data_IF_528499696697
#
_entry.id   IF_528499696697
#
_cell.length_a   1.000
_cell.length_b   1.000
_cell.length_c   1.000
_cell.angle_alpha   90.00
_cell.angle_beta   90.00
_cell.angle_gamma   90.00
#
_symmetry.space_group_name_H-M   'P 1'
#
loop_
_entity.id
_entity.type
_entity.pdbx_description
1 polymer ?
#
# COMPACT_ATOMS: atom_id res chain seq x y z
N UNK A 1 22.79 8.70 -20.65
CA UNK A 1 23.70 8.61 -19.91
C UNK A 1 24.80 9.19 -19.55
N UNK A 2 26.17 8.86 -21.07
CA UNK A 2 26.84 9.61 -20.64
C UNK A 2 27.14 10.95 -20.50
N UNK A 3 25.90 11.59 -21.57
CA UNK A 3 25.61 13.35 -21.53
C UNK A 3 25.02 13.95 -19.89
N UNK A 4 24.73 12.71 -19.53
CA UNK A 4 24.08 13.20 -18.23
C UNK A 4 25.41 13.02 -16.96
N UNK A 5 26.34 12.09 -16.77
CA UNK A 5 27.13 11.77 -16.47
C UNK A 5 28.16 12.70 -16.39
N UNK A 6 28.30 13.59 -17.84
CA UNK A 6 29.25 14.85 -17.95
C UNK A 6 28.54 15.70 -17.35
N UNK A 7 27.71 16.39 -17.25
CA UNK A 7 26.99 17.37 -16.88
C UNK A 7 26.91 17.49 -15.37
N UNK A 8 27.34 16.41 -14.39
CA UNK A 8 27.66 16.09 -13.10
C UNK A 8 28.86 15.78 -12.69
N UNK A 9 29.86 15.70 -13.67
CA UNK A 9 31.40 14.70 -13.25
C UNK A 9 30.99 13.67 -12.49
N UNK A 10 30.11 12.48 -12.97
CA UNK A 10 29.87 11.32 -12.56
C UNK A 10 31.42 10.18 -13.57
N UNK A 11 32.14 9.99 -12.93
CA UNK A 11 33.18 9.47 -13.73
C UNK A 11 32.58 7.95 -13.72
N UNK A 12 32.14 7.27 -13.28
CA UNK A 12 31.51 5.80 -12.34
C UNK A 12 30.65 5.38 -12.59
N UNK A 13 29.90 5.20 -13.18
CA UNK A 13 28.23 4.14 -13.44
C UNK A 13 28.29 3.10 -14.30
N UNK A 14 29.03 2.20 -14.25
CA UNK A 14 29.25 1.00 -14.63
C UNK A 14 28.05 -0.27 -13.79
N UNK A 15 27.84 0.08 -12.88
CA UNK A 15 26.63 -0.75 -12.25
C UNK A 15 25.08 -0.20 -12.19
N UNK A 16 23.87 -1.17 -11.93
CA UNK A 16 23.06 -0.53 -12.08
C UNK A 16 22.49 0.38 -10.98
N UNK A 17 23.48 0.87 -9.87
CA UNK A 17 23.25 1.99 -8.81
C UNK A 17 23.40 2.75 -9.39
N UNK A 18 24.79 2.78 -9.63
CA UNK A 18 26.02 4.32 -10.06
C UNK A 18 25.15 4.99 -11.00
N UNK A 19 24.28 3.95 -11.93
CA UNK A 19 23.17 4.43 -13.18
C UNK A 19 22.65 5.33 -12.72
N UNK A 20 22.01 4.26 -11.78
CA UNK A 20 20.46 5.69 -10.82
C UNK A 20 21.05 6.63 -10.34
N UNK A 21 22.11 6.79 -9.41
CA UNK A 21 22.81 8.13 -9.30
C UNK A 21 22.95 9.76 -10.31
N UNK A 22 23.18 8.53 -11.55
CA UNK A 22 23.42 9.68 -12.53
C UNK A 22 22.40 10.52 -13.16
N UNK A 23 21.24 9.39 -13.00
CA UNK A 23 19.57 9.70 -13.03
C UNK A 23 19.24 10.94 -12.24
N UNK A 24 19.99 10.47 -11.04
CA UNK A 24 18.85 10.92 -10.02
C UNK A 24 19.61 12.83 -9.79
N UNK A 25 20.65 12.75 -10.08
CA UNK A 25 21.88 13.93 -10.07
C UNK A 25 21.12 14.93 -11.60
N UNK A 26 20.81 14.52 -12.15
CA UNK A 26 20.24 15.56 -13.14
C UNK A 26 18.51 15.63 -13.05
N UNK A 27 18.31 15.21 -11.79
CA UNK A 27 16.26 15.19 -11.44
C UNK A 27 15.84 14.46 -12.24
N UNK A 28 16.46 13.14 -12.45
CA UNK A 28 15.35 11.82 -13.23
C UNK A 28 15.82 10.96 -12.75
N UNK A 29 14.31 10.96 -11.62
CA UNK A 29 14.47 9.57 -10.97
C UNK A 29 14.37 8.57 -11.55
N UNK A 30 14.77 7.42 -11.56
CA UNK A 30 15.23 6.26 -12.12
C UNK A 30 14.39 5.30 -12.50
N UNK A 31 13.26 5.12 -11.25
CA UNK A 31 12.02 4.33 -11.47
C UNK A 31 10.62 4.74 -10.93
N UNK A 32 10.77 5.93 -11.35
CA UNK A 32 9.56 6.77 -10.82
C UNK A 32 7.87 7.08 -11.54
N UNK A 33 7.52 6.06 -12.50
CA UNK A 33 6.91 5.22 -13.09
C UNK A 33 6.43 3.30 -13.64
N UNK A 34 7.63 2.71 -12.27
CA UNK A 34 7.41 1.44 -13.44
C UNK A 34 6.71 1.30 -12.48
N UNK A 35 6.50 1.12 -10.91
CA UNK A 35 6.16 0.75 -9.79
C UNK A 35 4.60 1.83 -9.09
N UNK A 36 3.58 1.79 -9.77
CA UNK A 36 2.62 2.50 -9.24
C UNK A 36 1.78 1.99 -8.21
N UNK A 37 1.86 2.75 -7.45
CA UNK A 37 0.59 2.17 -6.17
C UNK A 37 -0.78 2.28 -6.96
N UNK A 38 -1.55 1.11 -6.55
CA UNK A 38 -3.01 0.66 -7.01
C UNK A 38 -3.51 1.58 -6.21
N UNK A 39 -4.56 2.57 -6.05
CA UNK A 39 -5.79 3.21 -5.03
C UNK A 39 -7.11 2.95 -5.63
N UNK A 40 -8.11 3.25 -4.98
CA UNK A 40 -9.50 3.00 -5.17
C UNK A 40 -10.66 3.76 -4.47
N UNK A 41 -11.67 4.38 -4.55
CA UNK A 41 -12.06 5.09 -4.22
C UNK A 41 -11.44 6.12 -3.43
N UNK A 42 -9.75 6.82 -3.45
CA UNK A 42 -9.12 7.49 -3.12
C UNK A 42 -9.50 9.06 -3.35
N UNK A 43 -10.58 9.61 -2.99
CA UNK A 43 -10.81 11.13 -3.29
C UNK A 43 -10.14 12.40 -2.64
N UNK A 44 -9.64 13.52 -3.46
CA UNK A 44 -8.78 14.32 -3.68
C UNK A 44 -9.83 15.80 -3.62
N UNK A 45 -9.82 17.10 -2.73
CA UNK A 45 -10.60 18.13 -3.11
C UNK A 45 -10.63 18.45 -4.49
N UNK A 46 -11.36 19.33 -5.38
CA UNK A 46 -10.96 20.03 -6.77
C UNK A 46 -9.90 20.77 -6.94
N UNK A 47 -9.59 21.21 -6.08
CA UNK A 47 -7.74 22.06 -6.18
C UNK A 47 -6.58 20.98 -6.06
N UNK A 48 -6.77 19.75 -5.81
CA UNK A 48 -5.78 18.80 -6.01
C UNK A 48 -5.38 18.95 -7.52
N UNK A 49 -4.33 18.60 -8.20
CA UNK A 49 -4.30 18.10 -9.34
C UNK A 49 -4.67 17.26 -9.66
N UNK A 50 -4.36 15.99 -8.66
CA UNK A 50 -4.85 14.76 -9.29
C UNK A 50 -6.43 14.29 -9.22
N UNK A 51 -7.35 15.69 -8.33
CA UNK A 51 -8.54 15.27 -8.19
C UNK A 51 -9.34 14.96 -9.59
N UNK A 52 -8.77 15.60 -11.00
CA UNK A 52 -9.75 15.24 -11.67
C UNK A 52 -9.61 13.58 -12.44
N UNK A 53 -8.19 13.04 -12.35
CA UNK A 53 -8.54 11.36 -12.84
C UNK A 53 -8.68 10.62 -11.05
N UNK A 54 -8.51 10.91 -10.34
CA UNK A 54 -9.32 9.77 -8.98
C UNK A 54 -10.53 10.49 -9.00
N UNK A 55 -11.32 11.36 -9.58
CA UNK A 55 -12.98 11.60 -9.81
C UNK A 55 -13.51 10.99 -10.52
N UNK A 56 -12.93 10.77 -11.94
CA UNK A 56 -13.26 10.25 -13.16
C UNK A 56 -13.03 8.32 -13.07
N UNK A 57 -12.53 8.28 -12.31
CA UNK A 57 -11.82 6.70 -11.70
C UNK A 57 -13.35 6.47 -10.74
N UNK A 58 -13.33 7.29 -9.53
CA UNK A 58 -14.09 6.87 -9.06
C UNK A 58 -15.85 6.67 -9.68
N UNK A 59 -16.03 8.17 -10.96
CA UNK A 59 -17.31 8.10 -11.26
C UNK A 59 -17.75 6.47 -11.78
N UNK A 60 -16.93 5.89 -12.02
CA UNK A 60 -17.03 4.67 -13.02
C UNK A 60 -16.41 3.09 -12.31
N UNK A 61 -16.16 3.99 -11.02
CA UNK A 61 -15.90 2.26 -10.25
C UNK A 61 -14.86 1.78 -10.60
N UNK A 62 -14.12 2.50 -11.29
CA UNK A 62 -12.47 2.16 -11.66
C UNK A 62 -11.36 2.11 -10.68
N UNK A 63 -10.44 1.66 -10.65
CA UNK A 63 -9.15 2.16 -9.70
C UNK A 63 -8.33 2.71 -10.52
N UNK A 64 -7.41 3.27 -9.65
CA UNK A 64 -6.04 4.20 -10.42
C UNK A 64 -5.02 3.59 -9.84
N UNK A 65 -3.94 3.98 -10.55
CA UNK A 65 -2.55 3.82 -10.52
C UNK A 65 -1.83 5.20 -10.11
N UNK A 66 -1.17 5.64 -9.26
CA UNK A 66 -0.47 6.72 -9.12
C UNK A 66 0.90 6.55 -9.17
N UNK A 67 1.92 6.89 -9.78
CA UNK A 67 3.19 7.45 -9.91
C UNK A 67 4.00 7.53 -8.69
N UNK A 68 5.29 7.03 -8.42
CA UNK A 68 5.78 8.26 -7.41
C UNK A 68 5.71 9.94 -8.20
N UNK A 69 5.80 9.71 -9.16
CA UNK A 69 6.25 10.69 -10.05
C UNK A 69 4.94 12.31 -9.68
N UNK A 70 3.69 11.52 -10.13
CA UNK A 70 3.06 12.12 -9.49
C UNK A 70 2.70 12.83 -8.11
N UNK A 71 2.89 11.98 -7.30
CA UNK A 71 3.23 11.86 -5.60
C UNK A 71 4.15 13.15 -5.18
N UNK A 72 5.27 12.80 -6.28
CA UNK A 72 6.09 14.33 -5.78
C UNK A 72 5.95 15.44 -6.21
N UNK A 73 5.37 15.53 -7.37
CA UNK A 73 5.05 16.44 -8.41
C UNK A 73 3.72 17.42 -7.81
N UNK A 74 2.92 16.48 -7.12
CA UNK A 74 1.59 17.04 -6.60
C UNK A 74 1.27 16.03 -5.20
N UNK A 75 2.12 16.78 -4.58
CA UNK A 75 2.41 16.38 -2.86
C UNK A 75 0.73 16.70 -2.04
N UNK A 76 0.19 15.24 -1.64
CA UNK A 76 -0.51 15.95 -0.75
C UNK A 76 -0.13 16.23 0.96
N UNK A 77 -0.57 17.94 0.93
CA UNK A 77 0.35 18.42 2.06
C UNK A 77 -0.59 18.25 3.21
N UNK A 78 -2.22 18.54 3.35
CA UNK A 78 -2.99 18.92 4.46
C UNK A 78 -4.07 18.09 3.90
N UNK A 79 -4.52 17.99 5.52
CA UNK A 79 -5.74 17.38 5.35
C UNK A 79 -6.80 17.62 4.92
N UNK A 80 -7.15 18.50 4.37
CA UNK A 80 -8.13 19.45 3.88
C UNK A 80 -8.27 19.27 2.27
N UNK A 81 -7.08 18.81 2.04
CA UNK A 81 -6.95 18.05 0.48
C UNK A 81 -7.47 16.66 0.30
N UNK A 82 -7.90 16.06 1.41
CA UNK A 82 -7.97 15.01 1.50
C UNK A 82 -9.64 14.69 1.45
N UNK A 83 -10.81 14.06 0.80
CA UNK A 83 -12.08 14.23 0.93
C UNK A 83 -12.43 12.60 1.74
N UNK A 84 -11.07 12.01 2.81
CA UNK A 84 -11.80 10.82 3.64
C UNK A 84 -10.30 11.40 4.81
N UNK A 85 -11.03 10.82 6.04
CA UNK A 85 -10.29 10.99 6.99
C UNK A 85 -9.17 9.78 7.57
N UNK A 86 -9.82 8.56 6.92
CA UNK A 86 -9.79 6.98 7.19
C UNK A 86 -9.09 6.54 5.74
N UNK A 87 -8.14 5.66 5.59
CA UNK A 87 -7.41 4.74 4.01
C UNK A 87 -7.71 2.96 4.83
N UNK A 88 -7.90 2.39 4.19
CA UNK A 88 -7.57 0.91 4.41
C UNK A 88 -6.72 0.44 3.30
N UNK A 89 -5.75 -0.17 3.40
CA UNK A 89 -4.62 -0.76 2.61
C UNK A 89 -4.73 -2.45 2.53
N UNK A 90 -4.50 -2.89 1.94
CA UNK A 90 -4.39 -4.02 1.31
C UNK A 90 -3.22 -4.40 0.88
N UNK A 91 -2.50 -5.85 0.33
CA UNK A 91 -1.41 -6.36 0.19
C UNK A 91 -2.27 -6.77 -1.77
N UNK A 92 -2.87 -7.42 -1.69
CA UNK A 92 -3.40 -8.05 -2.58
C UNK A 92 -4.67 -7.31 -3.79
N UNK A 93 -4.29 -7.12 -5.15
CA UNK A 93 -4.72 -6.50 -6.00
C UNK A 93 -6.41 -7.19 -6.10
N UNK A 94 -6.34 -8.26 -5.65
CA UNK A 94 -7.72 -9.42 -5.66
C UNK A 94 -8.74 -9.00 -4.88
N UNK A 95 -8.47 -8.22 -3.45
CA UNK A 95 -9.57 -7.53 -2.89
C UNK A 95 -9.89 -6.09 -3.20
N UNK A 96 -8.69 -5.47 -3.97
CA UNK A 96 -9.24 -4.13 -4.43
C UNK A 96 -10.77 -4.45 -5.63
N UNK A 97 -10.32 -5.23 -6.25
CA UNK A 97 -11.34 -5.98 -7.71
C UNK A 97 -12.48 -6.48 -6.70
N UNK A 98 -12.62 -7.35 -5.70
CA UNK A 98 -13.87 -7.78 -5.38
C UNK A 98 -14.38 -6.49 -4.57
N UNK A 99 -13.23 -5.83 -3.68
CA UNK A 99 -14.21 -4.47 -3.34
C UNK A 99 -15.18 -3.28 -4.26
N UNK A 100 -14.74 -3.87 -5.60
CA UNK A 100 -15.41 -2.84 -6.47
C UNK A 100 -16.67 -3.46 -6.66
N UNK A 101 -16.82 -5.18 -7.03
CA UNK A 101 -17.96 -5.41 -7.49
C UNK A 101 -18.62 -5.84 -6.15
N UNK A 102 -18.59 -5.99 -5.19
CA UNK A 102 -19.21 -6.19 -4.02
C UNK A 102 -19.87 -4.46 -3.64
N UNK A 103 -18.98 -3.59 -3.37
CA UNK A 103 -19.43 -2.35 -2.60
C UNK A 103 -18.88 -0.78 -3.33
N UNK A 104 -18.69 -0.86 -4.92
CA UNK A 104 -19.04 -0.01 -6.19
C UNK A 104 -18.15 0.88 -5.14
N UNK A 105 -18.58 2.30 -5.24
CA UNK A 105 -18.46 3.47 -4.56
C UNK A 105 -18.65 3.82 -3.38
N UNK A 106 -19.66 3.01 -2.97
CA UNK A 106 -20.19 2.81 -1.51
C UNK A 106 -19.07 2.05 -0.59
N UNK A 107 -17.68 2.50 -0.59
CA UNK A 107 -16.93 1.93 -0.01
C UNK A 107 -15.61 2.95 0.90
N UNK A 108 -15.28 2.69 1.46
CA UNK A 108 -13.63 4.00 2.00
C UNK A 108 -12.64 3.20 1.28
N UNK A 109 -11.71 4.45 1.35
CA UNK A 109 -11.07 4.50 0.08
C UNK A 109 -10.00 3.38 0.22
N UNK A 110 -9.29 2.82 -0.31
CA UNK A 110 -8.23 1.22 -0.13
C UNK A 110 -7.24 1.52 -1.31
N UNK A 111 -5.91 1.15 -0.89
CA UNK A 111 -4.65 1.66 -1.31
C UNK A 111 -4.17 -0.31 -1.49
N UNK A 112 -3.90 -0.51 -2.78
CA UNK A 112 -3.05 -2.02 -2.79
C UNK A 112 -1.42 -1.84 -2.84
N UNK A 113 -0.97 -2.25 -1.93
CA UNK A 113 0.82 -2.89 -2.06
C UNK A 113 1.05 -2.99 -3.04
N UNK A 114 0.06 -4.42 -3.45
CA UNK A 114 0.73 -5.46 -4.39
C UNK A 114 2.14 -5.90 -4.15
N UNK A 115 2.61 -6.60 -2.96
CA UNK A 115 3.14 -7.16 -2.21
C UNK A 115 4.20 -6.17 -1.27
N UNK A 116 5.67 -6.50 -1.50
CA UNK A 116 6.45 -5.46 -0.73
C UNK A 116 6.29 -3.90 -0.98
N UNK A 117 6.44 -2.79 -0.41
CA UNK A 117 5.27 -1.76 -0.26
C UNK A 117 6.45 -1.04 -1.54
N UNK A 118 6.10 -0.79 -3.13
CA UNK A 118 6.66 0.14 -3.41
C UNK A 118 7.58 1.11 -3.32
N UNK A 119 8.88 2.24 -3.76
CA UNK A 119 8.19 3.77 -3.83
C UNK A 119 7.18 4.66 -3.54
N UNK A 120 6.21 4.31 -4.32
CA UNK A 120 5.08 5.23 -5.04
C UNK A 120 4.26 4.78 -3.65
N UNK A 121 4.08 3.88 -3.36
CA UNK A 121 3.31 3.26 -2.50
C UNK A 121 3.76 3.52 -0.90
N UNK A 122 4.89 3.36 -0.76
CA UNK A 122 5.17 4.33 0.75
C UNK A 122 5.81 5.67 0.83
N UNK A 123 5.50 6.05 -0.52
CA UNK A 123 5.55 8.00 -0.56
C UNK A 123 3.66 8.03 -0.25
N UNK A 124 2.99 7.78 -0.83
CA UNK A 124 1.91 7.99 -0.53
C UNK A 124 1.29 7.58 1.20
N UNK A 125 1.72 6.71 1.24
CA UNK A 125 1.37 6.23 2.87
C UNK A 125 2.11 7.04 4.06
N UNK A 126 3.54 7.91 3.65
CA UNK A 126 4.28 9.10 4.27
C UNK A 126 3.82 9.87 4.15
N UNK A 127 3.23 10.77 2.98
CA UNK A 127 2.15 11.86 2.87
C UNK A 127 0.67 11.41 3.81
N UNK A 128 0.39 11.11 3.70
CA UNK A 128 -1.10 10.03 4.17
C UNK A 128 -0.86 10.41 5.94
N UNK A 129 -0.14 9.93 6.13
CA UNK A 129 0.16 9.97 7.76
C UNK A 129 0.82 11.43 8.12
N UNK A 130 1.77 11.95 7.30
CA UNK A 130 2.03 13.05 7.84
C UNK A 130 0.84 14.62 7.76
N UNK A 131 -0.21 13.83 7.06
CA UNK A 131 -1.36 15.15 7.10
C UNK A 131 -2.56 14.79 8.16
N UNK A 132 -1.98 13.39 8.93
CA UNK A 132 -2.75 12.68 9.93
C UNK A 132 -4.23 11.79 9.57
N UNK A 133 -3.89 11.54 8.34
CA UNK A 133 -4.94 10.10 7.41
C UNK A 133 -4.69 8.74 8.70
N UNK A 134 -5.66 8.82 9.34
CA UNK A 134 -5.98 7.07 10.06
C UNK A 134 -5.71 6.26 8.64
N UNK A 135 -4.64 5.10 9.01
CA UNK A 135 -4.29 4.40 7.94
C UNK A 135 -4.51 2.96 8.87
N UNK A 136 -5.23 2.11 8.08
CA UNK A 136 -5.90 0.71 8.82
C UNK A 136 -5.14 -0.65 7.35
N UNK A 137 -4.42 -1.18 7.82
CA UNK A 137 -3.59 -2.44 7.31
C UNK A 137 -3.79 -3.67 7.23
N UNK A 138 -4.10 -4.30 6.80
CA UNK A 138 -4.28 -5.41 6.29
C UNK A 138 -3.10 -6.69 5.08
N UNK A 139 -2.41 -7.23 5.73
CA UNK A 139 -2.22 -8.70 4.50
C UNK A 139 -2.28 -9.88 4.96
N UNK A 140 -1.43 -10.34 4.19
CA UNK A 140 -1.63 -12.02 4.17
C UNK A 140 -0.99 -12.55 6.00
N UNK A 141 -1.88 -13.53 6.28
CA UNK A 141 -1.42 -14.26 7.42
C UNK A 141 -0.43 -15.28 6.88
N UNK A 142 0.81 -14.77 6.58
CA UNK A 142 2.48 -15.88 6.14
C UNK A 142 3.43 -14.76 7.24
N UNK A 143 4.49 -15.65 6.91
CA UNK A 143 5.30 -14.64 7.44
C UNK A 143 6.28 -13.50 6.95
N UNK A 144 6.28 -13.41 5.18
CA UNK A 144 6.32 -12.74 4.60
C UNK A 144 5.42 -11.26 5.15
N UNK A 145 3.92 -11.67 4.75
CA UNK A 145 2.56 -10.74 4.97
C UNK A 145 3.44 -9.58 6.59
N UNK A 146 2.94 -10.84 7.63
CA UNK A 146 3.71 -10.00 9.13
C UNK A 146 4.66 -8.97 8.66
N UNK A 147 5.67 -9.50 7.73
CA UNK A 147 6.92 -8.58 7.92
C UNK A 147 6.66 -7.28 7.05
N UNK A 148 5.67 -7.25 6.70
CA UNK A 148 5.29 -6.19 5.59
C UNK A 148 4.26 -5.62 7.19
N UNK A 149 3.60 -6.43 7.15
CA UNK A 149 2.52 -5.52 8.65
C UNK A 149 3.35 -4.74 9.68
N UNK A 150 4.36 -5.63 9.99
CA UNK A 150 5.05 -4.69 10.70
C UNK A 150 5.82 -3.32 10.14
N UNK A 151 7.01 -3.51 8.68
CA UNK A 151 7.18 -2.42 8.23
C UNK A 151 6.02 -1.02 7.97
N UNK A 152 4.90 -1.60 7.68
CA UNK A 152 4.09 -0.92 6.97
C UNK A 152 3.39 0.04 8.99
N UNK A 153 3.12 -0.66 9.83
CA UNK A 153 2.62 0.05 10.99
C UNK A 153 4.09 0.60 11.92
N UNK A 154 4.94 -0.08 11.93
CA UNK A 154 6.19 0.90 12.54
C UNK A 154 6.61 2.14 11.69
N UNK A 155 6.26 2.37 10.15
CA UNK A 155 7.15 3.19 9.38
C UNK A 155 5.97 4.63 9.33
N UNK A 156 4.57 4.28 9.15
CA UNK A 156 3.33 5.00 8.71
C UNK A 156 2.80 5.36 9.49
N UNK A 157 2.84 4.41 10.70
CA UNK A 157 1.75 4.47 12.07
C UNK A 157 0.46 3.90 11.59
N UNK A 158 0.76 3.15 10.66
CA UNK A 158 -0.63 2.08 10.54
C UNK A 158 -1.03 1.42 11.68
N UNK A 159 -2.61 1.35 11.35
CA UNK A 159 -3.32 0.42 12.98
C UNK A 159 -3.09 -0.85 11.98
N UNK A 160 -3.38 -2.26 12.64
CA UNK A 160 -3.63 -3.16 12.44
C UNK A 160 -5.43 -3.59 12.14
N UNK A 161 -5.55 -3.84 10.71
CA UNK A 161 -7.15 -4.14 10.32
C UNK A 161 -6.88 -5.66 10.29
N UNK A 162 -7.76 -6.50 11.15
CA UNK A 162 -8.11 -7.62 10.72
C UNK A 162 -7.01 -8.26 11.22
N UNK A 163 -5.92 -7.78 11.46
CA UNK A 163 -4.35 -8.31 11.66
C UNK A 163 -3.94 -8.93 13.09
N UNK A 164 -5.16 -9.50 13.74
CA UNK A 164 -4.62 -10.20 15.02
C UNK A 164 -4.64 -11.70 15.48
N UNK A 165 -4.71 -12.21 15.70
CA UNK A 165 -4.72 -13.87 16.81
C UNK A 165 -6.19 -13.89 16.18
N UNK A 166 -7.26 -13.57 16.36
CA UNK A 166 -8.74 -13.61 16.66
C UNK A 166 -8.94 -14.18 14.90
N UNK A 167 -9.03 -12.95 14.46
CA UNK A 167 -9.16 -12.97 12.69
C UNK A 167 -8.54 -14.01 12.41
N UNK A 168 -7.22 -14.22 12.78
CA UNK A 168 -6.57 -15.72 12.33
C UNK A 168 -7.20 -16.84 12.18
N UNK A 169 -7.64 -16.93 13.89
CA UNK A 169 -7.73 -18.26 14.04
C UNK A 169 -9.42 -18.59 13.19
N UNK A 170 -10.12 -17.36 13.17
CA UNK A 170 -11.52 -17.37 12.67
C UNK A 170 -11.72 -18.15 10.62
N UNK A 171 -10.13 -17.49 10.49
CA UNK A 171 -9.79 -17.42 8.89
C UNK A 171 -10.66 -18.86 8.52
N UNK A 172 -10.66 -19.06 7.23
CA UNK A 172 -10.86 -20.31 6.67
C UNK A 172 -9.52 -21.57 6.81
N UNK A 173 -9.55 -22.66 6.54
CA UNK A 173 -8.08 -23.48 6.47
C UNK A 173 -7.65 -22.83 5.08
N UNK A 174 -5.76 -22.47 4.94
CA UNK A 174 -5.71 -22.37 3.92
C UNK A 174 -4.00 -23.29 3.72
N UNK A 175 -3.01 -23.09 3.42
CA UNK A 175 -1.53 -23.86 2.82
C UNK A 175 -0.76 -24.17 3.87
N UNK A 176 0.27 -25.43 3.90
CA UNK A 176 0.70 -25.44 5.16
C UNK A 176 1.73 -24.12 5.20
N UNK A 177 2.22 -23.46 6.11
CA UNK A 177 3.07 -22.14 6.51
C UNK A 177 4.14 -22.60 6.72
N UNK A 178 5.03 -22.18 5.88
CA UNK A 178 6.64 -22.34 5.14
C UNK A 178 7.40 -20.40 5.66
N UNK A 179 8.90 -21.06 6.06
CA UNK A 179 9.99 -19.75 5.89
C UNK A 179 10.06 -20.27 7.40
N UNK A 180 10.76 -18.54 7.60
CA UNK A 180 11.38 -18.11 8.74
C UNK A 180 10.34 -17.09 9.59
N UNK A 181 9.51 -17.58 10.91
CA UNK A 181 8.75 -17.09 11.67
C UNK A 181 8.86 -15.44 12.28
N UNK A 182 8.37 -14.38 11.99
CA UNK A 182 8.20 -13.22 11.80
C UNK A 182 7.52 -12.89 12.94
N UNK A 183 7.86 -11.96 13.90
CA UNK A 183 6.94 -10.99 15.01
C UNK A 183 5.83 -10.21 14.71
N UNK A 184 5.20 -10.11 15.66
CA UNK A 184 3.77 -9.36 15.27
C UNK A 184 3.52 -8.65 16.16
N UNK A 185 4.42 -7.25 16.78
CA UNK A 185 4.71 -6.35 17.74
C UNK A 185 3.06 -5.28 18.48
N UNK A 186 2.11 -5.90 17.32
CA UNK A 186 0.98 -5.57 17.71
C UNK A 186 -0.45 -6.09 18.39
N UNK A 187 0.21 -7.73 18.25
CA UNK A 187 -0.19 -8.75 18.75
C UNK A 187 0.42 -9.59 18.95
N UNK A 188 1.27 -10.43 20.05
CA UNK A 188 1.78 -11.44 20.42
C UNK A 188 1.29 -12.85 20.03
N UNK A 189 -0.14 -12.52 20.69
CA UNK A 189 -0.72 -13.79 20.37
C UNK A 189 -0.55 -14.43 19.01
N UNK A 190 -0.50 -14.20 17.80
CA UNK A 190 -0.79 -13.74 16.42
C UNK A 190 0.52 -14.74 16.01
N UNK A 191 1.72 -14.64 16.25
CA UNK A 191 2.86 -15.43 15.80
C UNK A 191 2.64 -17.07 16.77
N UNK A 192 2.43 -17.06 18.03
CA UNK A 192 2.33 -18.14 18.15
C UNK A 192 1.05 -18.70 17.93
N UNK A 193 -0.39 -18.76 17.82
CA UNK A 193 -1.52 -19.09 17.10
C UNK A 193 -0.71 -19.66 15.43
N UNK A 194 -0.17 -18.91 14.95
CA UNK A 194 0.21 -18.86 13.43
C UNK A 194 1.39 -20.33 13.84
N UNK A 195 2.01 -20.17 14.61
CA UNK A 195 2.67 -21.79 14.69
C UNK A 195 2.06 -22.70 15.10
N UNK A 196 1.47 -22.87 16.04
CA UNK A 196 0.50 -23.62 16.71
C UNK A 196 -0.55 -24.73 15.45
N UNK A 197 -0.90 -23.48 14.66
CA UNK A 197 -2.18 -24.03 14.10
C UNK A 197 -1.21 -24.31 12.42
N UNK A 198 -0.02 -23.90 12.23
CA UNK A 198 0.73 -24.31 10.74
C UNK A 198 0.33 -23.94 9.25
N UNK A 199 -0.28 -22.76 9.62
CA UNK A 199 -0.80 -22.70 8.22
C UNK A 199 -1.08 -21.20 7.68
N UNK A 200 -0.82 -20.99 6.59
CA UNK A 200 -0.69 -19.99 5.89
C UNK A 200 -2.25 -18.82 5.71
N UNK A 201 -2.52 -17.99 5.56
CA UNK A 201 -4.24 -17.51 5.18
C UNK A 201 -3.28 -16.60 4.51
N UNK A 202 -4.10 -16.71 3.18
CA UNK A 202 -3.75 -15.66 2.20
C UNK A 202 -5.32 -14.64 2.11
N UNK A 203 -5.03 -13.19 1.87
CA UNK A 203 -6.15 -11.78 1.76
C UNK A 203 -7.60 -12.60 1.39
N UNK A 204 -7.89 -13.45 0.18
CA UNK A 204 -8.90 -14.14 -0.41
C UNK A 204 -9.69 -14.60 0.18
N UNK A 205 -8.78 -15.34 1.61
CA UNK A 205 -9.57 -16.19 2.18
C UNK A 205 -10.66 -15.53 3.37
N UNK A 206 -10.13 -14.30 3.38
CA UNK A 206 -10.52 -13.64 4.70
C UNK A 206 -11.79 -11.80 3.90
N UNK A 207 -11.97 -12.21 2.72
CA UNK A 207 -12.08 -11.20 1.54
C UNK A 207 -13.26 -10.68 2.23
N UNK A 208 -14.25 -11.80 2.60
CA UNK A 208 -15.65 -11.35 2.80
C UNK A 208 -15.68 -10.26 4.27
N UNK A 209 -15.16 -10.82 5.10
CA UNK A 209 -14.55 -9.95 6.47
C UNK A 209 -14.16 -8.73 5.92
N UNK A 210 -13.13 -8.76 5.44
CA UNK A 210 -12.61 -7.25 4.68
C UNK A 210 -13.07 -6.62 4.05
N UNK A 211 -14.16 -7.10 2.79
CA UNK A 211 -15.00 -6.30 2.20
C UNK A 211 -16.01 -5.56 2.84
N UNK A 212 -16.85 -6.12 4.01
CA UNK A 212 -17.68 -5.73 5.20
C UNK A 212 -17.12 -4.74 6.02
N UNK A 213 -15.53 -4.72 6.22
CA UNK A 213 -15.16 -3.41 7.18
C UNK A 213 -15.30 -2.30 6.22
N UNK A 214 -15.24 -2.48 4.74
CA UNK A 214 -14.78 -1.58 3.67
C UNK A 214 -16.11 -0.64 3.60
N UNK A 215 -17.60 -1.35 3.99
CA UNK A 215 -18.23 -0.30 3.59
C UNK A 215 -19.15 0.77 4.41
N UNK A 216 -19.65 1.26 3.99
CA UNK A 216 -20.16 2.47 4.60
C UNK A 216 -21.42 2.09 5.47
N UNK A 217 -22.16 1.52 5.30
CA UNK A 217 -23.24 0.23 6.04
C UNK A 217 -23.18 -0.11 7.09
#
# INVERSE_FOLDING_TARGET
LPLLASLHHIDHWQNPADRRKVWDANGILCDSLSNPVLVCNLRLTASHPLAPILETNYQHEEPSYLTLRQLLNFPIKDMEACRFSKVFVCENPAIVSANIEANGRNSHPLICLSGNPTSSAQKLLSQLSQVGVDIHYHGDFDWPGLRIAKFVIETFGAKPWRMDAMSYLDAADGIPLKGKPAVSPWDTNLKEAMLVRGTAVYEEQVAKSLLADLSFE
#
